data_IF_824934570991
#
_entry.id   IF_824934570991
#
_cell.length_a   1.000
_cell.length_b   1.000
_cell.length_c   1.000
_cell.angle_alpha   90.00
_cell.angle_beta   90.00
_cell.angle_gamma   90.00
#
_symmetry.space_group_name_H-M   'P 1'
#
loop_
_entity.id
_entity.type
_entity.pdbx_description
1 polymer ?
#
# COMPACT_ATOMS: atom_id res chain seq x y z
N UNK A 1 -3.73 19.62 8.55
CA UNK A 1 -2.36 18.86 8.77
C UNK A 1 -2.87 17.46 7.91
N UNK A 2 -2.15 17.09 7.30
CA UNK A 2 -2.13 15.42 6.43
C UNK A 2 -2.11 14.45 7.41
N UNK A 3 -2.82 13.40 7.69
CA UNK A 3 -2.57 12.54 8.17
C UNK A 3 -1.64 11.04 7.39
N UNK A 4 -0.80 10.67 8.13
CA UNK A 4 -0.47 9.95 7.39
C UNK A 4 -0.85 8.35 7.26
N UNK A 5 -1.02 7.97 6.31
CA UNK A 5 -1.68 6.66 5.96
C UNK A 5 -0.24 5.41 6.19
N UNK A 6 -1.01 4.24 6.91
CA UNK A 6 -0.44 3.01 6.69
C UNK A 6 -0.52 1.93 6.32
N UNK A 7 0.36 1.30 5.10
CA UNK A 7 0.08 0.28 3.79
C UNK A 7 0.70 -1.14 4.80
N UNK A 8 0.13 -1.86 4.75
CA UNK A 8 0.86 -3.39 5.51
C UNK A 8 0.83 -4.27 3.63
N UNK A 9 2.18 -4.74 3.87
CA UNK A 9 2.63 -5.88 2.54
C UNK A 9 2.90 -6.46 3.32
N UNK A 10 2.24 -8.07 2.64
CA UNK A 10 2.86 -8.99 3.08
C UNK A 10 3.23 -10.05 1.66
N UNK A 11 4.37 -10.43 1.88
CA UNK A 11 5.02 -11.42 0.69
C UNK A 11 4.14 -12.97 0.67
N UNK A 12 3.85 -12.91 -0.81
CA UNK A 12 3.33 -14.06 -1.26
C UNK A 12 3.68 -15.00 -1.82
N UNK A 13 4.40 -16.29 -1.07
CA UNK A 13 5.37 -17.31 -1.89
C UNK A 13 4.46 -18.16 -3.20
N UNK A 14 3.34 -18.08 -3.10
CA UNK A 14 2.63 -18.96 -4.19
C UNK A 14 2.81 -18.08 -5.74
N UNK A 15 2.27 -16.67 -5.65
CA UNK A 15 2.17 -15.98 -6.05
C UNK A 15 3.57 -15.13 -6.52
N UNK A 16 4.45 -15.06 -5.98
CA UNK A 16 5.86 -14.46 -5.97
C UNK A 16 5.53 -13.12 -6.06
N UNK A 17 4.58 -12.27 -5.02
CA UNK A 17 3.86 -10.67 -5.35
C UNK A 17 4.30 -10.14 -3.84
N UNK A 18 4.12 -9.45 -3.41
CA UNK A 18 3.93 -8.29 -2.82
C UNK A 18 2.51 -8.16 -2.53
N UNK A 19 1.51 -8.40 -1.42
CA UNK A 19 0.00 -8.13 -1.20
C UNK A 19 0.00 -6.70 -0.17
N UNK A 20 -0.58 -5.38 -0.47
CA UNK A 20 -0.56 -4.89 0.23
C UNK A 20 -2.23 -4.22 0.25
N UNK A 21 -2.39 -3.90 1.47
CA UNK A 21 -3.48 -3.38 1.91
C UNK A 21 -3.59 -2.36 2.93
N UNK A 22 -4.77 -1.62 3.34
CA UNK A 22 -4.64 -0.43 4.23
C UNK A 22 -5.96 0.16 4.97
N UNK A 23 -6.20 0.10 6.09
CA UNK A 23 -7.16 -0.02 6.90
C UNK A 23 -7.43 1.99 6.70
N UNK A 24 -6.42 2.60 6.42
CA UNK A 24 -6.51 3.73 6.38
C UNK A 24 -6.85 4.27 5.14
N UNK A 25 -7.24 3.45 4.23
CA UNK A 25 -7.15 3.83 2.94
C UNK A 25 -8.52 2.84 2.20
N UNK A 26 -9.71 3.31 2.23
CA UNK A 26 -10.74 1.94 2.35
C UNK A 26 -10.72 1.63 0.77
N UNK A 27 -10.64 0.60 0.22
CA UNK A 27 -10.57 -0.27 -0.88
C UNK A 27 -9.58 -0.46 -1.38
N UNK A 28 -8.12 -0.40 -0.56
CA UNK A 28 -6.93 -0.25 -0.98
C UNK A 28 -6.46 -2.03 -0.93
N UNK A 29 -6.44 -2.55 -2.47
CA UNK A 29 -5.48 -3.75 -2.36
C UNK A 29 -5.02 -3.95 -3.99
N UNK A 30 -3.76 -4.45 -3.86
CA UNK A 30 -2.69 -4.09 -4.76
C UNK A 30 -1.42 -5.50 -4.87
N UNK A 31 -0.81 -5.40 -5.72
CA UNK A 31 -0.37 -6.26 -5.15
C UNK A 31 1.20 -6.02 -6.14
N UNK A 32 2.12 -6.14 -6.54
CA UNK A 32 3.52 -6.32 -7.35
C UNK A 32 4.46 -7.20 -6.92
N UNK A 33 5.53 -7.51 -7.91
CA UNK A 33 6.58 -8.19 -7.59
C UNK A 33 7.79 -7.77 -6.70
N UNK A 34 7.86 -6.40 -6.92
CA UNK A 34 8.86 -5.65 -5.84
C UNK A 34 8.52 -4.87 -5.06
N UNK A 35 8.77 -4.07 -3.73
CA UNK A 35 8.27 -3.40 -3.25
C UNK A 35 8.56 -1.94 -3.81
N UNK A 36 9.35 -1.84 -4.83
CA UNK A 36 9.82 -0.29 -5.57
C UNK A 36 8.86 -0.45 -6.22
N UNK A 37 8.11 -1.31 -7.16
CA UNK A 37 7.34 -1.42 -8.36
C UNK A 37 5.37 -1.38 -7.16
N UNK A 38 5.40 -1.95 -5.76
CA UNK A 38 3.90 -1.84 -5.06
C UNK A 38 4.30 -0.20 -4.69
N UNK A 39 5.14 0.29 -4.59
CA UNK A 39 5.33 1.87 -4.32
C UNK A 39 4.96 2.92 -5.25
N UNK A 40 5.46 2.54 -6.36
CA UNK A 40 4.85 3.00 -8.09
C UNK A 40 3.05 2.87 -7.88
N UNK A 41 3.01 1.80 -7.41
CA UNK A 41 1.35 1.58 -7.63
C UNK A 41 0.59 2.36 -6.72
N UNK A 42 1.08 2.41 -5.44
CA UNK A 42 0.09 3.33 -4.45
C UNK A 42 0.08 4.51 -4.00
N UNK A 43 1.55 5.32 -4.80
CA UNK A 43 1.69 6.78 -5.28
C UNK A 43 0.79 6.88 -6.35
N UNK A 44 -0.22 6.25 -7.31
CA UNK A 44 -1.21 6.30 -8.30
C UNK A 44 -2.74 6.21 -7.39
N UNK A 45 -2.86 4.96 -6.86
CA UNK A 45 -3.66 4.39 -5.91
C UNK A 45 -4.54 5.23 -5.43
N UNK A 46 -3.60 5.38 -4.21
CA UNK A 46 -3.71 6.20 -2.76
C UNK A 46 -4.99 7.59 -3.06
N UNK A 47 -3.94 8.80 -3.46
CA UNK A 47 -4.77 9.52 -4.23
C UNK A 47 -6.13 9.22 -4.49
N UNK A 48 -6.11 8.35 -5.77
CA UNK A 48 -7.57 8.37 -6.44
C UNK A 48 -8.59 7.71 -5.20
N UNK A 49 -8.60 6.70 -4.52
CA UNK A 49 -9.14 6.26 -3.66
C UNK A 49 -9.51 7.25 -2.63
N UNK A 50 -8.70 8.07 -1.84
CA UNK A 50 -9.03 9.39 -0.78
C UNK A 50 -9.64 9.60 -1.95
N UNK A 51 -9.78 10.76 -3.17
CA UNK A 51 -10.88 11.24 -3.23
C UNK A 51 -12.23 10.84 -3.80
N UNK A 52 -11.93 9.45 -3.91
CA UNK A 52 -13.42 8.59 -4.12
C UNK A 52 -14.03 8.63 -2.62
N UNK A 53 -13.64 8.66 -1.72
CA UNK A 53 -13.93 8.48 -0.26
C UNK A 53 -14.41 9.83 0.35
N UNK A 54 -13.84 10.92 -0.44
CA UNK A 54 -13.78 11.70 -0.38
C UNK A 54 -13.23 12.51 1.19
N UNK A 55 -12.31 11.65 1.26
CA UNK A 55 -11.57 11.97 2.23
C UNK A 55 -10.14 13.12 2.12
N UNK A 56 -9.83 13.45 1.11
CA UNK A 56 -8.66 14.06 0.78
C UNK A 56 -8.90 15.20 -0.15
N UNK A 57 -8.68 16.14 0.33
CA UNK A 57 -8.70 17.47 -0.44
C UNK A 57 -7.42 17.27 -1.82
N UNK A 58 -7.01 18.50 -2.60
CA UNK A 58 -6.45 18.04 -3.72
C UNK A 58 -4.73 17.75 -2.86
N UNK A 59 -3.52 17.22 -3.06
CA UNK A 59 -2.58 17.31 -2.56
C UNK A 59 -2.11 15.91 -2.38
N UNK A 60 -0.92 15.78 -1.66
CA UNK A 60 0.23 15.10 -1.73
C UNK A 60 -0.36 14.05 -0.37
N UNK A 61 -0.60 12.96 -0.53
CA UNK A 61 -0.73 12.03 0.85
C UNK A 61 0.63 10.98 1.59
N UNK A 62 1.11 11.27 2.30
CA UNK A 62 1.87 10.85 3.24
C UNK A 62 1.22 9.74 3.44
N UNK A 63 2.54 8.38 3.19
CA UNK A 63 2.17 7.13 3.67
C UNK A 63 3.34 6.32 3.90
N UNK A 64 3.33 5.64 4.65
CA UNK A 64 4.50 3.94 5.26
C UNK A 64 4.07 3.18 4.56
N UNK A 65 4.97 2.37 4.10
CA UNK A 65 4.77 0.87 3.55
C UNK A 65 5.39 0.26 4.39
N UNK A 66 4.59 -0.67 5.37
CA UNK A 66 4.99 -1.68 6.30
C UNK A 66 5.10 -2.94 5.51
N UNK A 67 6.73 -3.65 5.49
CA UNK A 67 6.11 -5.07 5.05
C UNK A 67 6.78 -5.94 5.84
N UNK A 68 6.11 -7.35 5.35
CA UNK A 68 6.40 -8.49 6.44
C UNK A 68 6.71 -9.92 5.76
N UNK A 69 7.59 -10.75 5.79
CA UNK A 69 7.81 -11.62 5.02
C UNK A 69 8.40 -12.87 5.94
N UNK A 70 7.86 -13.79 6.25
CA UNK A 70 7.92 -14.66 6.77
C UNK A 70 9.19 -15.58 6.26
N UNK A 71 9.88 -16.16 6.54
CA UNK A 71 11.62 -17.22 6.24
C UNK A 71 11.67 -17.81 7.47
N UNK A 72 12.13 -19.07 6.55
CA UNK A 72 12.63 -20.09 7.66
C UNK A 72 14.43 -20.44 7.71
N UNK A 73 15.28 -20.60 8.33
CA UNK A 73 16.31 -20.90 7.86
C UNK A 73 16.79 -22.16 8.29
N UNK A 74 17.81 -23.05 7.28
CA UNK A 74 17.99 -23.89 6.93
C UNK A 74 18.42 -25.29 8.05
#
# INVERSE_FOLDING_TARGET
MDKLAYVHAQWDDEANVWVASSDDVPGLVTEAPTTEELITRLKVMIPELMALNSESPAGPVPFELLTRRFEMTA
#
